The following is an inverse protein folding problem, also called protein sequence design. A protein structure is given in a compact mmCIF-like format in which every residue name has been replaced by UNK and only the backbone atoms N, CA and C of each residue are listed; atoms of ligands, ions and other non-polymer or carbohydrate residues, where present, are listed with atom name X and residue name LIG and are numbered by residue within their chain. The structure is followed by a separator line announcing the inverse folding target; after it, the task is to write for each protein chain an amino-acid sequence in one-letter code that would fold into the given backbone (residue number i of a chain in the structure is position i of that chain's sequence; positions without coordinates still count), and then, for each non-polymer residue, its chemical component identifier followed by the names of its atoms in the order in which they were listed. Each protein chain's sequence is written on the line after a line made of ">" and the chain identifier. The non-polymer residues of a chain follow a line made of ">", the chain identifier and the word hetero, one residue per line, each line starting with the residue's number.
data_IF_613191414563
#
_entry.id   IF_613191414563
#
_cell.length_a   1.000
_cell.length_b   1.000
_cell.length_c   1.000
_cell.angle_alpha   90.00
_cell.angle_beta   90.00
_cell.angle_gamma   90.00
#
_symmetry.space_group_name_H-M   'P 1'
#
loop_
_entity.id
_entity.type
_entity.pdbx_description
1 polymer ?
#
# COMPACT_ATOMS: atom_id res chain seq x y z
N UNK A 1 7.28 -17.21 12.90
CA UNK A 1 6.26 -17.79 13.52
C UNK A 1 5.70 -19.00 13.02
N UNK A 2 5.43 -20.49 13.65
CA UNK A 2 4.26 -21.35 12.88
C UNK A 2 2.74 -20.84 13.31
N UNK A 3 2.09 -21.67 12.29
CA UNK A 3 0.69 -21.45 12.34
C UNK A 3 0.06 -22.24 14.21
N UNK A 4 -0.54 -21.41 14.15
CA UNK A 4 -0.76 -21.57 15.68
C UNK A 4 -2.58 -22.39 15.82
N UNK A 5 -3.12 -21.58 14.57
CA UNK A 5 -4.84 -21.53 14.27
C UNK A 5 -5.14 -22.35 13.47
N UNK A 6 -6.55 -22.80 13.44
CA UNK A 6 -7.46 -23.51 12.86
C UNK A 6 -7.83 -22.88 12.07
N UNK A 7 -9.10 -21.87 12.24
CA UNK A 7 -10.08 -21.18 11.75
C UNK A 7 -9.55 -19.26 11.35
N UNK A 8 -10.09 -18.73 10.55
CA UNK A 8 -10.18 -17.50 10.17
C UNK A 8 -11.35 -16.78 9.74
N UNK A 9 -11.53 -15.99 10.78
CA UNK A 9 -13.55 -15.31 10.49
C UNK A 9 -12.69 -13.65 10.74
N UNK A 10 -14.21 -13.48 10.59
CA UNK A 10 -14.36 -11.55 10.13
C UNK A 10 -15.45 -11.30 11.21
N UNK A 11 -15.22 -10.60 12.31
CA UNK A 11 -15.89 -10.03 13.44
C UNK A 11 -17.02 -8.68 12.53
N UNK A 12 -18.15 -8.17 13.32
CA UNK A 12 -18.80 -7.35 12.80
C UNK A 12 -17.75 -5.96 12.69
N UNK A 13 -16.75 -5.62 13.47
CA UNK A 13 -15.91 -4.58 13.25
C UNK A 13 -14.48 -4.19 12.22
N UNK A 14 -15.37 -5.61 11.39
CA UNK A 14 -14.16 -5.79 10.04
C UNK A 14 -12.54 -6.24 10.82
N UNK A 15 -12.70 -7.04 12.10
CA UNK A 15 -11.29 -7.52 12.43
C UNK A 15 -11.13 -9.11 11.89
N UNK A 16 -9.76 -9.31 11.32
CA UNK A 16 -9.87 -10.79 11.33
C UNK A 16 -9.59 -11.49 12.44
N UNK A 17 -9.74 -11.98 12.86
CA UNK A 17 -9.78 -13.32 14.25
C UNK A 17 -9.40 -14.48 13.48
N UNK A 18 -8.25 -14.93 14.32
CA UNK A 18 -7.85 -16.28 14.36
C UNK A 18 -7.89 -17.10 15.80
N UNK A 19 -8.81 -18.69 14.93
CA UNK A 19 -9.61 -19.39 16.16
C UNK A 19 -10.53 -18.15 17.56
N UNK A 20 -11.14 -17.64 16.55
CA UNK A 20 -12.07 -16.08 18.06
C UNK A 20 -11.21 -15.15 18.17
N UNK A 21 -9.77 -14.77 18.32
CA UNK A 21 -8.80 -14.51 18.87
C UNK A 21 -8.33 -12.86 17.83
N UNK A 22 -8.59 -11.57 18.39
CA UNK A 22 -8.36 -10.93 17.37
C UNK A 22 -6.75 -10.92 16.72
N UNK A 23 -6.87 -10.70 15.49
CA UNK A 23 -5.26 -10.14 15.11
C UNK A 23 -4.94 -8.74 15.49
N UNK A 24 -3.74 -8.73 16.27
CA UNK A 24 -2.97 -7.84 16.60
C UNK A 24 -1.83 -7.65 15.34
N UNK A 25 -2.06 -5.65 15.16
CA UNK A 25 -1.15 -4.71 14.74
C UNK A 25 0.42 -5.22 15.92
N UNK A 26 1.42 -5.03 14.62
CA UNK A 26 2.75 -5.30 15.95
C UNK A 26 2.15 -4.13 17.40
N UNK A 27 1.59 -2.99 16.82
CA UNK A 27 1.73 -1.88 18.17
C UNK A 27 0.51 -2.26 19.14
N UNK A 28 -0.12 -3.83 18.90
CA UNK A 28 -0.77 -4.26 19.81
C UNK A 28 -2.39 -3.78 19.90
N UNK A 29 -2.88 -2.92 18.35
CA UNK A 29 -3.67 -2.55 17.98
C UNK A 29 -4.77 -3.34 17.24
N UNK A 30 -5.82 -3.88 17.48
CA UNK A 30 -6.97 -4.75 16.75
C UNK A 30 -6.51 -4.00 15.16
N UNK A 31 -6.51 -4.91 14.20
CA UNK A 31 -5.95 -4.99 12.83
C UNK A 31 -7.61 -4.92 12.27
N UNK A 32 -8.24 -3.76 12.48
CA UNK A 32 -9.33 -3.55 11.88
C UNK A 32 -9.34 -2.51 10.30
N UNK A 33 -10.64 -3.32 9.54
CA UNK A 33 -10.15 -2.86 8.26
C UNK A 33 -11.22 -2.18 7.86
N UNK A 34 -11.09 -1.27 6.88
CA UNK A 34 -11.83 -0.32 6.70
C UNK A 34 -13.08 -0.51 5.84
N UNK A 35 -13.33 -1.71 5.26
CA UNK A 35 -14.26 -2.11 4.24
C UNK A 35 -14.52 -3.64 4.08
N UNK A 36 -15.47 -4.61 4.17
CA UNK A 36 -15.31 -5.93 4.39
C UNK A 36 -14.65 -6.35 3.10
N UNK A 37 -14.27 -6.10 1.65
CA UNK A 37 -13.32 -6.64 0.79
C UNK A 37 -12.72 -6.43 1.37
N UNK A 38 -11.56 -5.47 2.03
CA UNK A 38 -10.47 -5.59 2.55
C UNK A 38 -10.03 -6.23 3.96
N UNK A 39 -11.04 -6.69 4.73
CA UNK A 39 -11.12 -8.13 5.46
C UNK A 39 -11.11 -8.97 4.86
N UNK A 40 -12.15 -9.22 4.27
CA UNK A 40 -12.16 -10.88 3.37
C UNK A 40 -10.66 -11.03 2.68
N UNK A 41 -9.77 -9.91 1.62
CA UNK A 41 -8.65 -10.28 1.26
C UNK A 41 -7.59 -10.52 2.22
N UNK A 42 -7.40 -9.68 3.64
CA UNK A 42 -7.06 -9.93 4.53
C UNK A 42 -7.04 -11.12 5.09
N UNK A 43 -7.94 -11.81 5.53
CA UNK A 43 -8.22 -13.17 6.26
C UNK A 43 -7.91 -14.46 5.05
N UNK A 44 -8.15 -14.23 3.63
CA UNK A 44 -7.47 -14.81 2.89
C UNK A 44 -6.18 -15.45 2.93
N UNK A 45 -5.37 -13.76 3.22
CA UNK A 45 -3.88 -13.86 3.63
C UNK A 45 -3.41 -15.26 4.38
N UNK A 46 -4.43 -14.91 5.66
CA UNK A 46 -4.21 -15.12 6.88
C UNK A 46 -4.71 -16.77 6.66
N UNK A 47 -5.71 -17.46 6.21
CA UNK A 47 -5.96 -18.41 6.02
C UNK A 47 -5.08 -19.72 4.83
N UNK A 48 -4.20 -18.80 4.03
CA UNK A 48 -3.24 -19.28 3.32
C UNK A 48 -1.95 -19.76 3.78
N UNK A 49 -2.04 -18.90 5.01
CA UNK A 49 -0.28 -19.63 5.61
C UNK A 49 -0.22 -21.19 5.63
N UNK A 50 0.99 -21.69 5.11
CA UNK A 50 1.32 -22.91 5.63
C UNK A 50 1.82 -23.05 7.00
N UNK A 51 2.90 -23.99 7.16
CA UNK A 51 3.39 -24.62 8.33
C UNK A 51 4.03 -22.96 9.38
N UNK A 52 4.26 -22.34 8.26
CA UNK A 52 5.17 -20.53 9.20
C UNK A 52 4.92 -19.76 8.27
N UNK A 53 4.33 -18.51 9.27
CA UNK A 53 4.31 -17.31 8.68
C UNK A 53 5.25 -16.62 7.40
N UNK A 54 5.13 -16.55 6.39
CA UNK A 54 5.68 -15.64 5.83
C UNK A 54 5.71 -14.10 5.42
N UNK A 55 6.01 -13.09 6.13
CA UNK A 55 5.55 -11.95 5.91
C UNK A 55 5.22 -11.06 4.17
N UNK A 56 6.31 -11.75 3.72
CA UNK A 56 6.22 -11.91 1.76
C UNK A 56 5.06 -12.16 1.40
N UNK A 57 4.23 -13.16 1.84
CA UNK A 57 3.42 -13.67 0.98
C UNK A 57 2.00 -13.08 1.67
N UNK A 58 2.15 -11.81 2.61
CA UNK A 58 0.89 -11.18 3.24
C UNK A 58 1.40 -9.93 3.16
N UNK A 59 1.18 -9.07 2.14
CA UNK A 59 0.88 -7.81 1.23
C UNK A 59 0.11 -7.09 2.06
N UNK A 60 -1.20 -7.31 1.90
CA UNK A 60 -2.60 -6.45 2.71
C UNK A 60 -1.93 -6.35 4.04
N UNK A 61 -1.93 -7.67 4.93
CA UNK A 61 -1.41 -7.52 6.05
C UNK A 61 -0.59 -6.42 6.73
N UNK A 62 0.32 -6.48 5.97
CA UNK A 62 1.68 -5.41 6.06
C UNK A 62 1.49 -3.88 5.70
N UNK A 63 0.51 -3.96 4.35
CA UNK A 63 -0.17 -2.52 4.67
C UNK A 63 -0.85 -2.12 5.30
N UNK A 64 -1.82 -2.90 5.71
CA UNK A 64 -2.76 -2.69 6.99
C UNK A 64 -2.18 -2.32 8.04
N UNK A 65 -0.86 -3.39 8.86
CA UNK A 65 0.01 -2.82 9.89
C UNK A 65 0.45 -1.69 9.67
N UNK A 66 0.94 -1.16 8.74
CA UNK A 66 1.58 0.04 8.25
C UNK A 66 0.60 1.15 8.61
N UNK A 67 -0.30 0.98 7.99
CA UNK A 67 -1.52 2.32 8.26
C UNK A 67 -2.10 1.86 9.05
N UNK A 68 -2.16 1.43 10.52
CA UNK A 68 -2.46 1.43 11.41
C UNK A 68 -1.89 1.60 11.96
N UNK A 69 -0.48 1.41 12.55
CA UNK A 69 0.20 1.91 13.57
C UNK A 69 1.32 2.98 13.32
N UNK A 70 1.98 2.90 11.85
CA UNK A 70 3.16 3.99 12.10
C UNK A 70 2.90 5.25 11.08
N UNK A 71 1.58 4.82 10.18
CA UNK A 71 1.06 6.13 9.04
C UNK A 71 -0.08 6.90 10.05
N UNK A 72 -0.66 6.27 11.01
CA UNK A 72 -1.88 6.85 11.45
C UNK A 72 -1.86 7.31 13.06
N UNK A 73 -0.18 7.75 13.21
CA UNK A 73 0.40 7.97 14.50
C UNK A 73 0.50 10.12 13.98
N UNK A 74 1.29 10.53 12.59
CA UNK A 74 1.14 11.23 11.77
C UNK A 74 0.84 11.04 10.28
N UNK A 75 -0.36 11.59 10.13
CA UNK A 75 -0.96 10.73 8.88
C UNK A 75 0.00 12.17 8.09
N UNK A 76 -0.29 13.67 8.18
CA UNK A 76 0.29 14.62 8.05
C UNK A 76 1.39 14.71 7.44
N UNK A 77 2.77 14.54 8.40
CA UNK A 77 3.76 13.97 7.93
C UNK A 77 4.50 12.95 7.29
N UNK A 78 3.66 11.69 7.37
CA UNK A 78 3.70 10.98 6.20
C UNK A 78 3.31 11.01 4.39
N UNK A 79 2.29 12.19 4.55
CA UNK A 79 1.94 12.68 3.45
C UNK A 79 2.61 13.81 2.86
N UNK A 80 3.54 14.54 3.49
CA UNK A 80 4.36 15.31 3.26
C UNK A 80 5.17 14.99 2.72
N UNK A 81 5.97 13.64 3.12
CA UNK A 81 7.60 13.06 2.72
C UNK A 81 6.85 12.07 1.65
N UNK A 82 5.67 12.11 1.13
CA UNK A 82 5.05 11.54 -0.19
C UNK A 82 4.95 12.50 -1.29
N UNK A 83 4.88 13.58 -0.73
CA UNK A 83 4.29 14.50 -1.61
C UNK A 83 5.91 15.48 -2.47
N UNK A 84 6.82 15.28 -1.57
CA UNK A 84 8.13 15.60 -1.62
C UNK A 84 8.83 14.53 -2.76
N UNK A 85 8.15 13.48 -3.43
CA UNK A 85 8.64 12.86 -4.48
C UNK A 85 8.25 13.78 -5.61
N UNK A 86 7.05 14.50 -5.81
CA UNK A 86 6.61 15.13 -6.97
C UNK A 86 7.66 16.06 -7.12
N UNK A 87 8.22 17.11 -6.64
CA UNK A 87 9.58 17.88 -6.63
C UNK A 87 11.18 17.08 -7.32
N UNK A 88 10.79 16.03 -7.54
CA UNK A 88 11.80 15.17 -8.03
C UNK A 88 11.52 13.48 -8.51
N UNK A 89 10.17 14.01 -9.71
CA UNK A 89 9.67 12.85 -9.62
C UNK A 89 10.23 12.38 -11.04
N UNK A 90 10.22 10.89 -11.40
CA UNK A 90 11.12 10.26 -12.35
C UNK A 90 10.62 10.74 -13.57
N UNK A 91 9.28 11.07 -13.92
CA UNK A 91 8.83 11.27 -15.50
C UNK A 91 9.12 12.59 -15.39
N UNK A 92 9.73 13.50 -14.68
CA UNK A 92 9.98 15.08 -14.69
C UNK A 92 11.71 14.82 -15.02
N UNK A 93 13.10 13.89 -15.51
CA UNK A 93 14.10 13.72 -15.25
C UNK A 93 14.10 13.25 -16.99
N UNK A 94 13.82 13.92 -17.95
CA UNK A 94 14.76 13.41 -18.89
C UNK A 94 15.64 13.02 -19.35
N UNK A 95 15.89 12.20 -20.03
CA UNK A 95 17.32 11.74 -20.97
C UNK A 95 17.64 12.84 -22.26
N UNK A 96 18.83 13.38 -22.52
CA UNK A 96 19.42 14.15 -23.29
C UNK A 96 19.53 13.12 -24.76
N UNK A 97 19.40 11.88 -24.52
CA UNK A 97 19.81 10.85 -25.46
C UNK A 97 19.93 9.29 -25.09
N UNK A 98 20.28 8.65 -26.38
CA UNK A 98 20.23 9.11 -27.70
C UNK A 98 18.83 9.03 -27.88
N UNK A 99 18.29 10.17 -29.19
CA UNK A 99 17.66 9.88 -29.51
C UNK A 99 16.25 8.73 -28.88
N UNK A 100 16.46 7.32 -29.44
CA UNK A 100 15.41 6.99 -29.03
C UNK A 100 14.79 6.53 -27.83
N UNK A 101 15.60 6.95 -26.63
CA UNK A 101 15.30 6.75 -25.38
C UNK A 101 14.70 7.75 -25.37
N UNK A 102 14.98 9.08 -25.78
CA UNK A 102 14.11 10.27 -25.57
C UNK A 102 12.55 10.32 -26.05
N UNK A 103 12.57 9.98 -27.18
CA UNK A 103 10.88 9.58 -28.12
C UNK A 103 10.42 8.59 -27.12
N UNK A 104 10.85 7.55 -26.46
CA UNK A 104 10.33 6.27 -26.03
C UNK A 104 9.81 7.22 -24.28
N UNK A 105 10.72 7.73 -24.13
CA UNK A 105 10.13 8.23 -22.43
C UNK A 105 9.13 9.34 -22.71
N UNK A 106 9.64 10.16 -23.92
CA UNK A 106 8.04 11.08 -24.38
C UNK A 106 6.71 10.40 -24.57
N UNK A 107 7.04 9.49 -25.21
CA UNK A 107 5.82 8.41 -26.22
C UNK A 107 5.10 7.95 -24.39
N UNK A 108 5.77 7.65 -23.49
CA UNK A 108 4.90 6.66 -22.69
C UNK A 108 5.01 7.66 -21.42
N UNK A 109 5.42 8.54 -21.21
CA UNK A 109 5.64 9.53 -19.86
C UNK A 109 4.73 10.80 -20.17
N UNK A 110 5.04 11.43 -21.11
CA UNK A 110 3.95 12.56 -21.38
C UNK A 110 2.39 12.50 -21.15
N UNK A 111 1.84 11.26 -21.34
CA UNK A 111 0.33 10.62 -21.07
C UNK A 111 -0.07 10.97 -19.99
N UNK A 112 0.77 10.44 -18.99
CA UNK A 112 0.60 10.64 -17.12
C UNK A 112 0.91 12.01 -17.18
N UNK A 113 1.87 12.64 -17.49
CA UNK A 113 2.12 14.17 -16.96
C UNK A 113 0.80 14.92 -17.09
N UNK A 114 0.16 14.69 -18.45
CA UNK A 114 -1.04 15.21 -19.27
C UNK A 114 -1.96 15.16 -18.30
N UNK A 115 -2.50 13.56 -18.41
CA UNK A 115 -3.50 13.25 -17.31
C UNK A 115 -3.35 14.07 -15.67
N UNK A 116 -2.50 13.99 -15.21
CA UNK A 116 -2.11 14.72 -13.72
C UNK A 116 -2.46 16.44 -13.81
N UNK A 117 -1.62 16.76 -14.77
CA UNK A 117 -1.93 18.78 -15.84
C UNK A 117 -3.64 18.88 -15.64
N UNK A 118 -4.53 17.73 -16.18
CA UNK A 118 -6.09 17.63 -16.57
C UNK A 118 -6.60 17.71 -15.55
N UNK A 119 -5.87 16.28 -14.51
CA UNK A 119 -6.96 15.82 -13.11
C UNK A 119 -6.86 16.62 -12.11
N UNK A 120 -5.17 17.76 -11.73
CA UNK A 120 -5.32 17.89 -10.37
C UNK A 120 -4.23 19.49 -10.50
N UNK A 121 -4.75 19.86 -12.25
CA UNK A 121 -4.59 21.39 -12.39
C UNK A 121 -3.14 22.03 -11.77
N UNK A 122 -1.89 20.90 -12.09
CA UNK A 122 -0.66 21.27 -11.76
C UNK A 122 -0.10 20.78 -13.07
N UNK A 123 1.30 22.13 -12.56
CA UNK A 123 2.18 21.90 -13.60
C UNK A 123 3.77 21.67 -13.58
N UNK A 124 4.16 20.81 -14.44
CA UNK A 124 5.67 20.03 -14.20
C UNK A 124 6.45 20.81 -15.34
N UNK A 125 7.92 20.99 -14.62
CA UNK A 125 8.79 21.30 -15.59
C UNK A 125 9.48 19.75 -16.04
N UNK A 126 9.89 19.76 -17.30
CA UNK A 126 10.43 18.51 -17.70
C UNK A 126 11.53 18.88 -18.70
#
# INVERSE_FOLDING_TARGET
>A
MKRFWTDVAIDADRVVTLDGKPVRTPGRRPLALPTDALAQAVAEEWRSVGETIDPRTMPLTGLANAATDPIANDPAQFAARLAAYGESDLLCYRADGPPPLVERQAARWDPLLDWARARYDVTFAV
#
